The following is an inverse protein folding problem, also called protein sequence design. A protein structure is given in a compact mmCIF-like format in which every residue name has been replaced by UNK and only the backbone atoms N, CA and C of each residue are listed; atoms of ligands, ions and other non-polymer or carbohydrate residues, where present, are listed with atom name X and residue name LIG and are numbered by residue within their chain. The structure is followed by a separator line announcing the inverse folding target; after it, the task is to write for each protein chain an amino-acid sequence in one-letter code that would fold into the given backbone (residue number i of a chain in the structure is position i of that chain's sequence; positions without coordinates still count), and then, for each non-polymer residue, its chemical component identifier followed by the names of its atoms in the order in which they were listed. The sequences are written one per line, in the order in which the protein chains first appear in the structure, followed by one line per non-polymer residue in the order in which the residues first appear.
data_IF_658049507673
#
_entry.id   IF_658049507673
#
_cell.length_a   1.000
_cell.length_b   1.000
_cell.length_c   1.000
_cell.angle_alpha   90.00
_cell.angle_beta   90.00
_cell.angle_gamma   90.00
#
_symmetry.space_group_name_H-M   'P 1'
#
loop_
_entity.id
_entity.type
_entity.pdbx_description
1 polymer ?
#
# COMPACT_ATOMS: atom_id res chain seq x y z
N UNK A 1 -22.65 11.04 -19.19
CA UNK A 1 -23.05 9.90 -18.81
C UNK A 1 -23.69 10.39 -17.21
N UNK A 2 -25.24 11.02 -17.49
CA UNK A 2 -25.73 11.89 -16.53
C UNK A 2 -26.46 10.53 -15.34
N UNK A 3 -26.28 10.65 -14.48
CA UNK A 3 -27.32 9.59 -13.38
C UNK A 3 -28.49 10.65 -13.10
N UNK A 4 -29.75 10.32 -13.85
CA UNK A 4 -30.74 11.43 -13.50
C UNK A 4 -31.52 10.51 -12.31
N UNK A 5 -30.92 10.97 -10.79
CA UNK A 5 -31.75 10.64 -9.38
C UNK A 5 -33.16 11.90 -9.44
N UNK A 6 -33.62 12.31 -10.80
CA UNK A 6 -35.07 13.14 -10.58
C UNK A 6 -36.30 12.25 -9.98
N UNK A 7 -36.29 10.68 -9.66
CA UNK A 7 -37.28 9.65 -9.24
C UNK A 7 -36.95 9.67 -7.79
N UNK A 8 -36.10 10.57 -7.39
CA UNK A 8 -36.04 9.96 -6.20
C UNK A 8 -35.85 11.49 -5.60
N UNK A 9 -36.03 13.31 -6.29
CA UNK A 9 -35.95 14.39 -5.61
C UNK A 9 -34.47 15.18 -5.61
N UNK A 10 -33.65 14.13 -6.31
CA UNK A 10 -32.33 14.55 -5.92
C UNK A 10 -31.29 15.23 -6.72
N UNK A 11 -30.60 15.97 -7.20
CA UNK A 11 -30.21 16.55 -7.55
C UNK A 11 -29.67 16.08 -8.73
N UNK A 12 -29.76 16.67 -10.44
CA UNK A 12 -28.94 16.11 -11.39
C UNK A 12 -27.38 15.77 -11.32
N UNK A 13 -27.34 14.87 -11.24
CA UNK A 13 -25.38 14.48 -11.38
C UNK A 13 -25.17 14.17 -12.87
N UNK A 14 -24.61 15.48 -13.23
CA UNK A 14 -24.09 15.50 -14.89
C UNK A 14 -22.89 15.26 -14.60
N UNK A 15 -21.91 14.08 -15.26
CA UNK A 15 -20.74 13.45 -14.89
C UNK A 15 -19.99 14.87 -16.39
N UNK A 16 -20.11 16.26 -15.98
CA UNK A 16 -19.61 16.60 -16.85
C UNK A 16 -19.08 17.77 -16.21
N UNK A 17 -17.25 17.88 -16.03
CA UNK A 17 -16.43 18.36 -15.28
C UNK A 17 -16.01 17.09 -14.33
N UNK A 18 -14.50 17.71 -13.84
CA UNK A 18 -13.44 17.14 -12.92
C UNK A 18 -14.24 16.90 -11.68
N UNK A 19 -15.01 17.84 -10.74
CA UNK A 19 -15.14 17.68 -9.69
C UNK A 19 -15.82 16.67 -9.45
N UNK A 20 -17.04 15.99 -10.24
CA UNK A 20 -17.43 14.58 -9.72
C UNK A 20 -16.73 13.41 -9.36
N UNK A 21 -15.99 13.55 -9.91
CA UNK A 21 -14.93 12.38 -10.30
C UNK A 21 -13.84 12.33 -8.93
N UNK A 22 -14.00 13.66 -8.83
CA UNK A 22 -13.02 13.85 -7.14
C UNK A 22 -13.64 13.65 -5.83
N UNK A 23 -15.08 13.56 -5.96
CA UNK A 23 -15.81 13.09 -5.17
C UNK A 23 -16.07 11.74 -5.13
N UNK A 24 -16.34 11.34 -6.36
CA UNK A 24 -16.40 9.88 -6.02
C UNK A 24 -14.81 9.13 -6.18
N UNK A 25 -14.00 9.51 -6.07
CA UNK A 25 -12.60 8.91 -6.08
C UNK A 25 -12.47 9.04 -4.28
N UNK A 26 -13.06 10.16 -3.03
CA UNK A 26 -12.59 10.58 -1.86
C UNK A 26 -13.71 9.29 -1.29
N UNK A 27 -15.32 9.53 -1.99
CA UNK A 27 -15.71 8.22 -1.05
C UNK A 27 -15.36 6.99 -1.57
N UNK A 28 -14.69 6.57 -2.79
CA UNK A 28 -14.47 5.05 -2.82
C UNK A 28 -13.26 4.61 -2.10
N UNK A 29 -12.26 5.59 -1.75
CA UNK A 29 -11.08 5.83 -0.41
C UNK A 29 -11.36 5.46 0.66
N UNK A 30 -12.84 6.50 1.16
CA UNK A 30 -13.18 6.35 2.62
C UNK A 30 -13.83 4.79 2.52
N UNK A 31 -14.72 4.64 1.81
CA UNK A 31 -15.30 3.04 1.80
C UNK A 31 -14.19 2.09 1.66
N UNK A 32 -13.20 1.83 0.84
CA UNK A 32 -12.08 1.43 1.12
C UNK A 32 -11.49 0.91 2.25
N UNK A 33 -10.87 2.23 3.39
CA UNK A 33 -10.17 2.19 4.14
C UNK A 33 -11.38 1.81 5.61
N UNK A 34 -12.86 2.43 4.90
CA UNK A 34 -13.71 1.55 6.28
C UNK A 34 -13.72 0.30 6.44
N UNK A 35 -13.70 -0.46 5.24
CA UNK A 35 -13.87 -1.96 5.09
C UNK A 35 -12.31 -2.93 5.18
N UNK A 36 -11.67 -1.70 5.07
CA UNK A 36 -10.01 -2.38 5.32
C UNK A 36 -10.15 -2.55 6.93
N UNK A 37 -10.48 -1.74 7.27
CA UNK A 37 -10.21 -1.46 8.91
C UNK A 37 -11.57 -2.84 10.08
N UNK A 38 -12.68 -2.65 9.45
CA UNK A 38 -13.55 -3.39 9.39
C UNK A 38 -13.28 -4.75 9.65
N UNK A 39 -12.26 -5.26 8.23
CA UNK A 39 -11.81 -6.76 8.14
C UNK A 39 -10.83 -6.97 8.82
N UNK A 40 -9.74 -5.82 9.35
CA UNK A 40 -8.92 -6.09 10.59
C UNK A 40 -8.86 -6.52 11.82
N UNK A 41 -10.08 -5.69 12.30
CA UNK A 41 -10.72 -6.62 13.64
C UNK A 41 -11.67 -7.45 13.31
N UNK A 42 -11.98 -7.83 12.19
CA UNK A 42 -12.61 -9.15 12.26
C UNK A 42 -11.78 -10.24 12.56
N UNK A 43 -12.75 -11.45 12.72
CA UNK A 43 -12.30 -13.04 12.40
C UNK A 43 -11.16 -13.42 11.41
N UNK A 44 -11.29 -12.74 10.73
CA UNK A 44 -10.87 -12.99 8.98
C UNK A 44 -8.77 -12.12 9.36
N UNK A 45 -8.94 -11.08 10.04
CA UNK A 45 -8.01 -10.24 10.24
C UNK A 45 -7.30 -10.75 11.17
N UNK A 46 -8.13 -11.60 12.61
CA UNK A 46 -6.97 -12.46 13.17
C UNK A 46 -6.39 -13.61 12.92
N UNK A 47 -6.71 -14.21 12.10
CA UNK A 47 -6.17 -15.49 11.11
C UNK A 47 -5.46 -15.23 10.47
N UNK A 48 -5.30 -14.34 9.72
CA UNK A 48 -4.36 -13.74 8.64
C UNK A 48 -2.68 -13.61 9.76
N UNK A 49 -3.35 -12.67 10.75
CA UNK A 49 -2.35 -12.21 11.46
C UNK A 49 -1.59 -13.60 12.03
N UNK A 50 -2.47 -14.59 12.46
CA UNK A 50 -1.13 -16.24 12.93
C UNK A 50 -0.65 -16.62 11.82
N UNK A 51 -1.46 -16.60 10.71
CA UNK A 51 -0.97 -17.22 9.43
C UNK A 51 0.60 -16.72 9.25
N UNK A 52 0.85 -15.00 9.38
CA UNK A 52 2.26 -14.71 8.73
C UNK A 52 3.17 -14.81 9.83
N UNK A 53 2.80 -15.26 11.47
CA UNK A 53 3.70 -15.38 11.83
C UNK A 53 4.15 -17.01 12.30
N UNK A 54 3.12 -17.73 12.35
CA UNK A 54 3.76 -19.82 12.13
C UNK A 54 2.54 -19.99 11.17
N UNK A 55 2.55 -20.40 9.97
CA UNK A 55 1.46 -21.12 8.87
C UNK A 55 1.71 -22.49 9.72
N UNK A 56 2.61 -23.09 10.55
CA UNK A 56 2.53 -24.82 11.33
C UNK A 56 1.72 -24.49 12.41
N UNK A 57 2.21 -23.60 12.98
CA UNK A 57 1.09 -23.37 14.20
C UNK A 57 -0.12 -22.97 14.30
N UNK A 58 -0.42 -22.24 12.64
CA UNK A 58 -1.72 -21.94 12.61
C UNK A 58 -2.58 -23.08 12.17
N UNK A 59 -2.39 -24.11 11.54
CA UNK A 59 -2.99 -25.47 11.34
C UNK A 59 -3.27 -25.98 12.43
N UNK A 60 -2.19 -26.32 13.70
CA UNK A 60 -1.85 -26.61 14.51
C UNK A 60 -3.58 -26.12 15.43
N UNK A 61 -3.56 -25.32 15.65
CA UNK A 61 -5.13 -24.30 16.02
C UNK A 61 -6.48 -24.35 14.87
N UNK A 62 -6.29 -25.28 14.18
CA UNK A 62 -7.95 -25.80 13.13
C UNK A 62 -7.64 -24.75 12.70
N UNK A 63 -7.03 -23.68 12.09
CA UNK A 63 -7.09 -22.61 10.86
C UNK A 63 -6.85 -23.40 9.49
N UNK A 64 -7.77 -23.33 8.38
CA UNK A 64 -7.84 -23.79 7.13
C UNK A 64 -7.10 -23.21 6.23
N UNK A 65 -5.61 -22.99 6.08
CA UNK A 65 -5.00 -22.15 5.37
C UNK A 65 -5.42 -21.58 3.77
N UNK A 66 -5.73 -22.93 3.25
CA UNK A 66 -6.23 -22.69 2.04
C UNK A 66 -7.24 -21.59 1.74
N UNK A 67 -8.28 -21.74 2.15
CA UNK A 67 -9.81 -20.99 2.56
C UNK A 67 -9.55 -19.50 2.72
N UNK A 68 -8.28 -19.08 4.08
CA UNK A 68 -7.47 -18.06 4.22
C UNK A 68 -7.06 -17.31 3.41
N UNK A 69 -6.33 -18.01 2.70
CA UNK A 69 -5.41 -17.35 1.47
C UNK A 69 -6.21 -17.31 0.26
N UNK A 70 -7.19 -17.93 -0.06
CA UNK A 70 -7.96 -17.63 -1.29
C UNK A 70 -8.35 -16.58 -0.93
N UNK A 71 -9.81 -16.48 0.51
CA UNK A 71 -10.16 -14.88 0.77
C UNK A 71 -9.41 -13.75 0.73
N UNK A 72 -8.20 -14.10 1.22
CA UNK A 72 -7.03 -12.69 1.12
C UNK A 72 -7.12 -12.52 -0.26
N UNK A 73 -6.89 -13.56 -1.21
CA UNK A 73 -6.98 -13.35 -3.02
C UNK A 73 -7.89 -12.86 -3.34
N UNK A 74 -8.83 -12.82 -3.15
CA UNK A 74 -10.25 -12.91 -3.42
C UNK A 74 -10.35 -11.03 -2.98
N UNK A 75 -10.43 -11.15 -2.12
CA UNK A 75 -10.29 -9.67 -1.80
C UNK A 75 -9.35 -8.40 -2.00
N UNK A 76 -8.68 -8.68 -1.96
CA UNK A 76 -7.19 -8.44 -2.86
C UNK A 76 -8.08 -8.05 -4.64
N UNK A 77 -8.35 -9.05 -4.82
CA UNK A 77 -8.44 -8.92 -6.47
C UNK A 77 -9.86 -8.13 -6.28
N UNK A 78 -10.82 -8.05 -6.14
CA UNK A 78 -11.95 -7.04 -5.52
C UNK A 78 -11.86 -5.50 -5.78
N UNK A 79 -10.60 -5.60 -4.59
CA UNK A 79 -10.27 -3.93 -4.75
C UNK A 79 -9.47 -3.14 -5.59
N UNK A 80 -8.80 -4.57 -6.31
CA UNK A 80 -7.73 -3.85 -7.56
C UNK A 80 -9.28 -3.73 -8.51
N UNK A 81 -9.99 -4.46 -8.76
CA UNK A 81 -10.57 -4.23 -9.41
C UNK A 81 -11.43 -3.11 -9.38
N UNK A 82 -12.15 -2.78 -8.53
CA UNK A 82 -13.11 -1.10 -7.90
C UNK A 82 -12.03 -0.62 -8.39
N UNK A 83 -10.51 -0.44 -7.94
CA UNK A 83 -9.51 0.74 -8.68
C UNK A 83 -9.37 0.87 -9.81
N UNK A 84 -9.08 -0.40 -10.71
CA UNK A 84 -8.91 -0.10 -11.91
C UNK A 84 -9.64 -0.42 -13.04
N UNK A 85 -11.66 -0.11 -12.62
CA UNK A 85 -12.44 0.17 -13.22
C UNK A 85 -13.12 1.77 -12.95
N UNK A 86 -12.44 2.34 -12.40
CA UNK A 86 -12.22 3.80 -12.04
C UNK A 86 -11.28 4.39 -12.75
N UNK A 87 -10.36 3.67 -13.09
CA UNK A 87 -9.00 4.09 -13.66
C UNK A 87 -9.25 4.21 -14.66
N UNK A 88 -9.98 3.15 -15.46
CA UNK A 88 -10.41 2.87 -16.68
C UNK A 88 -11.29 4.13 -17.42
N UNK A 89 -12.59 4.25 -16.58
CA UNK A 89 -13.11 5.61 -16.47
C UNK A 89 -12.71 6.72 -16.56
N UNK A 90 -11.54 7.25 -16.16
CA UNK A 90 -10.42 8.15 -16.01
C UNK A 90 -10.02 8.71 -17.05
N UNK A 91 -9.39 7.28 -17.25
CA UNK A 91 -8.25 7.55 -18.64
C UNK A 91 -9.06 7.99 -19.88
N UNK A 92 -10.19 7.32 -20.33
CA UNK A 92 -10.88 6.84 -21.47
C UNK A 92 -10.24 6.44 -22.64
N UNK A 93 -9.07 6.27 -22.17
CA UNK A 93 -8.43 5.58 -23.61
C UNK A 93 -6.83 4.60 -22.67
N UNK A 94 -7.06 3.20 -23.09
CA UNK A 94 -6.01 2.72 -22.24
C UNK A 94 -5.29 2.21 -23.60
N UNK A 95 -3.71 2.27 -23.46
CA UNK A 95 -3.01 1.55 -24.40
C UNK A 95 -1.99 1.10 -23.07
N UNK A 96 -1.59 -0.37 -23.54
CA UNK A 96 -0.68 -1.16 -22.99
C UNK A 96 0.51 -0.42 -22.55
N UNK A 97 1.20 0.79 -23.35
CA UNK A 97 2.50 1.48 -22.72
C UNK A 97 2.22 2.29 -21.13
N UNK A 98 1.03 2.52 -20.60
CA UNK A 98 0.34 2.87 -19.45
C UNK A 98 0.55 1.67 -18.11
N UNK A 99 0.54 0.47 -18.68
CA UNK A 99 0.89 -0.61 -17.34
C UNK A 99 2.07 -1.63 -17.68
N UNK A 100 3.34 -0.72 -18.19
CA UNK A 100 4.71 -1.19 -17.80
C UNK A 100 4.99 -1.65 -16.30
N UNK A 101 5.81 -2.26 -16.54
CA UNK A 101 7.00 -2.96 -14.71
C UNK A 101 6.70 -1.99 -14.05
N UNK A 102 7.31 -0.53 -14.94
CA UNK A 102 7.09 0.66 -13.73
C UNK A 102 6.03 1.13 -12.58
N UNK A 103 4.50 0.74 -13.05
CA UNK A 103 4.07 1.19 -12.92
C UNK A 103 3.73 0.23 -11.09
N UNK A 104 3.51 -1.18 -11.74
CA UNK A 104 3.48 -2.10 -10.80
C UNK A 104 4.60 -1.91 -9.13
N UNK A 105 5.99 -1.57 -10.09
CA UNK A 105 7.03 -0.96 -9.21
C UNK A 105 7.13 0.48 -8.29
N UNK A 106 5.86 1.24 -8.55
CA UNK A 106 5.72 2.34 -8.03
C UNK A 106 4.63 1.93 -6.94
N UNK A 107 3.70 0.97 -7.19
CA UNK A 107 2.79 0.84 -6.10
C UNK A 107 3.76 0.10 -5.30
N UNK A 108 4.20 -0.99 -5.58
CA UNK A 108 5.03 -1.71 -4.89
C UNK A 108 5.69 -0.76 -3.91
N UNK A 109 6.42 0.26 -4.40
CA UNK A 109 6.87 1.51 -3.67
C UNK A 109 6.27 2.07 -2.52
N UNK A 110 5.33 2.54 -2.79
CA UNK A 110 3.92 3.12 -2.16
C UNK A 110 3.53 2.55 -0.57
N UNK A 111 3.66 1.27 -0.57
CA UNK A 111 3.12 -0.10 0.33
C UNK A 111 4.28 -0.05 1.11
N UNK A 112 5.62 0.01 0.49
CA UNK A 112 6.73 -0.20 1.37
C UNK A 112 7.10 1.07 2.19
N UNK A 113 7.30 2.13 1.18
CA UNK A 113 7.75 3.18 1.90
C UNK A 113 6.82 3.48 3.15
N UNK A 114 5.04 3.09 3.09
CA UNK A 114 4.70 3.27 3.85
C UNK A 114 4.42 2.78 5.05
N UNK A 115 5.04 1.06 5.14
CA UNK A 115 4.82 0.11 6.08
C UNK A 115 3.82 -0.88 5.64
N UNK A 116 4.41 -1.99 5.98
CA UNK A 116 3.43 -2.97 5.24
C UNK A 116 2.54 -3.42 6.42
N UNK A 117 1.17 -3.72 5.97
CA UNK A 117 -0.34 -3.99 7.09
C UNK A 117 -0.23 -2.85 7.98
N UNK A 118 0.37 -1.85 7.59
CA UNK A 118 -0.17 -0.07 8.54
C UNK A 118 -1.45 0.76 7.57
N UNK A 119 -2.01 1.04 7.53
CA UNK A 119 -3.18 1.72 6.53
C UNK A 119 -2.99 3.26 6.49
N UNK A 120 -3.01 4.00 7.53
CA UNK A 120 -2.43 5.06 7.57
C UNK A 120 -1.02 5.37 7.08
N UNK A 121 -0.13 4.77 7.25
CA UNK A 121 1.17 4.34 6.70
C UNK A 121 1.61 4.53 5.52
N UNK A 122 0.37 3.72 4.41
CA UNK A 122 0.26 3.59 3.39
C UNK A 122 -0.39 4.28 3.02
N UNK A 123 -0.88 5.04 3.12
CA UNK A 123 -1.88 6.69 2.90
C UNK A 123 -0.58 7.68 2.70
N UNK A 124 0.06 7.54 3.75
CA UNK A 124 1.07 8.85 3.70
C UNK A 124 2.43 8.08 2.81
N UNK A 125 2.51 6.80 2.33
CA UNK A 125 3.35 6.86 1.88
C UNK A 125 3.02 6.92 0.27
N UNK A 126 1.66 6.90 -0.15
CA UNK A 126 1.45 6.83 -1.57
C UNK A 126 1.23 8.30 -1.56
N UNK A 127 0.79 9.33 -0.57
CA UNK A 127 1.13 10.61 -0.52
C UNK A 127 2.04 11.07 -0.64
N UNK A 128 3.31 10.85 -0.11
CA UNK A 128 4.52 11.39 -0.41
C UNK A 128 5.44 11.14 -1.45
N UNK A 129 5.21 9.69 -1.72
CA UNK A 129 5.70 8.89 -3.35
C UNK A 129 5.32 10.16 -4.67
N UNK A 130 3.66 9.58 -4.39
CA UNK A 130 3.20 10.25 -5.61
C UNK A 130 3.53 12.30 -5.53
N UNK A 131 3.41 12.88 -4.59
CA UNK A 131 4.08 14.71 -4.43
C UNK A 131 5.14 14.74 -4.68
N UNK A 132 6.50 13.78 -4.34
CA UNK A 132 7.98 13.30 -4.94
C UNK A 132 7.64 13.12 -6.02
N UNK A 133 6.57 12.36 -6.73
CA UNK A 133 6.87 11.74 -8.25
C UNK A 133 6.71 13.54 -9.25
N UNK A 134 5.91 14.34 -8.80
CA UNK A 134 4.92 15.57 -9.41
C UNK A 134 6.52 16.33 -8.98
N UNK A 135 7.26 16.57 -8.37
CA UNK A 135 8.49 17.62 -7.53
C UNK A 135 9.21 16.94 -9.27
N UNK A 136 9.36 15.82 -8.82
CA UNK A 136 10.46 15.77 -9.66
C UNK A 136 10.18 15.49 -11.25
N UNK A 137 8.94 15.62 -11.59
CA UNK A 137 8.41 15.83 -12.64
C UNK A 137 8.60 16.66 -13.39
N UNK A 138 8.26 18.11 -12.47
CA UNK A 138 8.86 19.53 -12.64
C UNK A 138 10.56 19.86 -12.39
N UNK A 139 11.15 19.50 -11.76
CA UNK A 139 12.80 19.83 -11.38
C UNK A 139 13.44 19.32 -12.41
N UNK A 140 12.86 17.92 -12.44
CA UNK A 140 14.20 17.03 -13.88
C UNK A 140 14.54 17.91 -15.39
N UNK A 141 13.38 18.31 -15.64
CA UNK A 141 13.47 18.96 -17.26
C UNK A 141 14.50 20.25 -16.86
N UNK A 142 14.04 20.76 -15.96
CA UNK A 142 14.97 22.20 -15.35
C UNK A 142 16.36 22.01 -15.02
N UNK A 143 16.69 21.22 -14.72
CA UNK A 143 17.98 20.64 -14.63
C UNK A 143 18.75 19.87 -15.45
N UNK A 144 18.29 20.04 -16.78
CA UNK A 144 18.67 19.42 -17.91
C UNK A 144 18.79 17.58 -18.03
N UNK A 145 18.64 16.83 -17.13
CA UNK A 145 18.19 15.40 -17.22
C UNK A 145 16.89 14.69 -17.93
N UNK A 146 17.63 13.14 -18.37
CA UNK A 146 16.44 12.48 -18.64
C UNK A 146 15.37 12.08 -18.02
N UNK A 147 14.44 11.89 -18.10
CA UNK A 147 12.86 11.83 -17.31
C UNK A 147 13.10 10.59 -16.97
N UNK A 148 13.95 9.24 -17.68
CA UNK A 148 14.47 7.69 -17.02
C UNK A 148 15.11 7.99 -15.93
N UNK A 149 15.77 9.01 -15.05
CA UNK A 149 16.42 9.45 -14.04
C UNK A 149 15.41 9.02 -13.12
N UNK A 150 14.19 9.69 -13.06
CA UNK A 150 13.21 9.59 -12.05
C UNK A 150 13.20 8.00 -11.36
N UNK A 151 13.39 6.75 -12.54
CA UNK A 151 13.36 5.61 -12.19
C UNK A 151 14.41 5.15 -11.41
N UNK A 152 15.86 5.65 -11.44
CA UNK A 152 17.09 5.44 -10.67
C UNK A 152 16.62 6.19 -9.22
N UNK A 153 16.57 7.19 -9.41
CA UNK A 153 15.88 8.20 -7.45
C UNK A 153 14.97 7.37 -7.02
N UNK A 154 13.91 6.90 -7.61
CA UNK A 154 12.62 6.10 -6.57
C UNK A 154 13.47 4.77 -6.27
N UNK A 155 14.14 3.77 -7.18
CA UNK A 155 15.35 2.77 -6.80
C UNK A 155 15.82 3.05 -5.18
N UNK A 156 16.93 4.60 -5.78
CA UNK A 156 17.79 4.66 -4.52
C UNK A 156 17.26 4.85 -3.02
N UNK A 157 16.10 5.75 -3.26
CA UNK A 157 15.21 6.01 -2.58
C UNK A 157 14.72 4.77 -1.38
N UNK A 158 14.51 3.60 -1.85
CA UNK A 158 14.15 2.81 -1.79
C UNK A 158 14.68 1.75 -0.71
N UNK A 159 16.49 1.64 -1.52
CA UNK A 159 17.27 1.05 -0.87
C UNK A 159 17.52 2.00 0.35
N UNK A 160 17.55 3.07 0.06
CA UNK A 160 18.20 4.29 1.39
C UNK A 160 16.62 3.73 2.75
N UNK A 161 15.28 3.62 2.24
CA UNK A 161 14.29 3.42 2.91
C UNK A 161 14.63 1.84 3.89
N UNK A 162 15.05 1.05 3.05
CA UNK A 162 15.25 -0.36 3.47
C UNK A 162 16.34 -0.07 4.45
N UNK A 163 17.41 0.82 4.29
CA UNK A 163 18.50 0.36 4.69
C UNK A 163 18.09 1.27 5.98
N UNK A 164 17.41 2.52 6.17
CA UNK A 164 17.58 3.23 7.58
C UNK A 164 16.22 2.98 8.30
N UNK A 165 14.93 2.45 7.68
CA UNK A 165 13.59 2.06 8.23
C UNK A 165 13.29 1.23 7.27
N UNK A 166 13.62 -0.01 7.29
CA UNK A 166 13.05 -1.83 6.80
C UNK A 166 11.65 -1.76 6.74
N UNK A 167 10.81 -1.44 8.22
CA UNK A 167 9.84 -1.19 8.31
C UNK A 167 8.65 -0.54 8.06
N UNK A 168 8.70 0.69 7.19
CA UNK A 168 8.62 1.89 6.99
C UNK A 168 8.37 2.47 7.92
N UNK A 169 7.39 4.44 7.66
CA UNK A 169 7.22 5.55 7.99
C UNK A 169 6.63 5.24 9.44
N UNK A 170 5.66 4.64 9.23
CA UNK A 170 4.62 4.07 10.45
C UNK A 170 4.49 2.11 10.46
N UNK A 171 5.30 1.59 11.17
CA UNK A 171 5.54 0.19 10.83
C UNK A 171 4.05 -0.24 12.13
N UNK A 172 3.72 -0.91 11.65
CA UNK A 172 2.54 -1.89 12.53
C UNK A 172 3.16 -1.93 14.49
N UNK A 173 2.30 -1.21 15.31
CA UNK A 173 2.76 -1.80 16.82
C UNK A 173 3.73 -2.66 17.17
N UNK A 174 3.28 -4.20 16.35
CA UNK A 174 3.83 -4.95 16.49
C UNK A 174 5.26 -5.61 16.36
N UNK A 175 5.52 -4.91 14.74
CA UNK A 175 6.48 -5.31 13.82
C UNK A 175 7.46 -4.04 14.84
N UNK A 176 7.18 -2.94 15.19
CA UNK A 176 8.07 -1.76 16.05
C UNK A 176 8.46 -2.64 17.43
N UNK A 177 7.78 -3.52 18.33
CA UNK A 177 7.32 -4.54 19.27
C UNK A 177 8.80 -5.24 18.75
N UNK A 178 8.66 -6.01 18.10
CA UNK A 178 9.77 -7.18 17.60
C UNK A 178 11.06 -6.76 17.16
N UNK A 179 10.76 -5.72 16.32
CA UNK A 179 11.86 -4.64 15.81
C UNK A 179 12.50 -4.18 17.69
N UNK A 180 12.19 -3.58 18.73
CA UNK A 180 12.45 -3.57 19.87
C UNK A 180 13.26 -4.73 20.65
N UNK A 181 12.65 -5.26 20.88
CA UNK A 181 12.44 -6.75 21.60
C UNK A 181 14.05 -7.70 20.66
N UNK A 182 14.52 -7.46 19.42
CA UNK A 182 15.34 -7.61 18.70
C UNK A 182 16.80 -7.04 19.03
N UNK A 183 16.62 -5.70 19.31
CA UNK A 183 17.84 -4.41 19.52
C UNK A 183 18.32 -4.95 21.18
N UNK A 184 17.12 -5.45 22.54
CA UNK A 184 17.50 -5.52 23.67
C UNK A 184 18.19 -7.04 23.70
N UNK A 185 17.63 -7.99 23.23
CA UNK A 185 18.60 -9.77 22.67
C UNK A 185 19.73 -9.48 22.08
N UNK A 186 19.85 -8.02 21.03
CA UNK A 186 21.29 -8.19 20.60
C UNK A 186 22.38 -7.45 21.53
N UNK A 187 21.71 -6.47 22.49
CA UNK A 187 22.68 -5.62 23.65
C UNK A 187 22.48 -6.92 24.54
N UNK A 188 22.22 -7.65 24.87
CA UNK A 188 22.51 -8.59 26.12
C UNK A 188 23.14 -9.66 25.71
N UNK A 189 23.45 -10.19 23.98
CA UNK A 189 24.75 -11.11 23.43
C UNK A 189 25.84 -10.21 22.92
N UNK A 190 26.79 -9.32 24.78
CA UNK A 190 27.90 -8.73 24.50
C UNK A 190 29.10 -10.38 24.14
N UNK A 191 29.72 -10.18 23.35
CA UNK A 191 30.89 -11.52 22.78
C UNK A 191 32.07 -11.61 24.54
N UNK A 192 31.38 -12.80 24.74
CA UNK A 192 32.73 -13.33 25.66
C UNK A 192 33.54 -14.47 25.02
N UNK A 193 34.56 -13.42 23.87
CA UNK A 193 35.32 -13.82 23.15
C UNK A 193 36.78 -13.41 24.13
N UNK A 194 37.22 -13.99 25.04
CA UNK A 194 38.41 -13.94 26.14
C UNK A 194 39.14 -15.44 25.72
N UNK A 195 39.98 -15.92 24.63
CA UNK A 195 40.35 -16.62 24.36
C UNK A 195 41.29 -16.28 25.57
N UNK A 196 41.96 -17.33 26.27
CA UNK A 196 42.76 -17.50 27.28
C UNK A 196 44.31 -18.31 26.60
N UNK A 197 45.43 -17.63 26.75
CA UNK A 197 46.13 -18.07 26.04
C UNK A 197 46.77 -19.07 27.28
#
# INVERSE_FOLDING_TARGET
MSIDLTLFGGPKWEFIGELPYYYLAIVMVLVTVFVMYRIQDSRLGRAWFAIRDDEVAAVSCGIKLLAYKVIAFAISAAFGAVGGSFFARWMTFLSPDMFKFWESFLILCMIVLGGMGNIWGVMIGALVLVSMSEVLREILPLLGLPVQVRFLAFGLIMVLMMRYRPAGIMPIAAVAAKMRAGRVKRKKVKPAVGIKK
#
